data_IF_996570292568
#
_entry.id   IF_996570292568
#
_cell.length_a   1.000
_cell.length_b   1.000
_cell.length_c   1.000
_cell.angle_alpha   90.00
_cell.angle_beta   90.00
_cell.angle_gamma   90.00
#
_symmetry.space_group_name_H-M   'P 1'
#
loop_
_entity.id
_entity.type
_entity.pdbx_description
1 polymer ?
#
# COMPACT_ATOMS: atom_id res chain seq x y z
N UNK A 1 68.85 -15.32 4.30
CA UNK A 1 69.75 -16.13 2.55
C UNK A 1 68.87 -16.19 1.61
N UNK A 2 68.65 -14.49 0.60
CA UNK A 2 69.36 -14.20 -0.28
C UNK A 2 68.35 -14.95 -1.09
N UNK A 3 67.99 -13.87 -2.09
CA UNK A 3 68.58 -12.76 -3.50
C UNK A 3 67.91 -13.70 -4.71
N UNK A 4 67.24 -13.11 -5.73
CA UNK A 4 67.31 -11.62 -6.04
C UNK A 4 67.02 -12.08 -7.78
N UNK A 5 65.94 -11.19 -8.29
CA UNK A 5 66.18 -10.39 -9.21
C UNK A 5 66.29 -10.48 -10.49
N UNK A 6 65.74 -9.18 -11.14
CA UNK A 6 65.49 -9.51 -12.99
C UNK A 6 64.46 -9.64 -13.36
N UNK A 7 63.79 -9.12 -14.22
CA UNK A 7 63.97 -7.88 -15.28
C UNK A 7 63.03 -7.79 -16.01
N UNK A 8 62.55 -6.77 -16.68
CA UNK A 8 62.11 -5.66 -17.60
C UNK A 8 61.91 -6.68 -19.12
N UNK A 9 60.90 -6.19 -19.83
CA UNK A 9 60.78 -5.69 -20.90
C UNK A 9 59.47 -5.67 -21.41
N UNK A 10 59.24 -4.55 -21.70
CA UNK A 10 58.88 -3.88 -22.73
C UNK A 10 58.61 -4.61 -24.26
N UNK A 11 57.14 -4.38 -24.56
CA UNK A 11 57.22 -4.32 -26.15
C UNK A 11 55.88 -3.43 -26.41
N UNK A 12 55.47 -2.51 -26.45
CA UNK A 12 54.56 -1.75 -27.65
C UNK A 12 54.05 -2.21 -28.59
N UNK A 13 52.96 -2.38 -29.30
CA UNK A 13 52.76 -2.14 -30.56
C UNK A 13 51.46 -1.74 -30.83
N UNK A 14 51.74 -0.32 -31.28
CA UNK A 14 49.90 0.61 -32.22
C UNK A 14 49.78 -0.11 -33.33
N UNK A 15 48.71 -0.16 -33.50
CA UNK A 15 48.20 -0.53 -35.05
C UNK A 15 46.61 0.37 -35.11
N UNK A 16 46.71 1.39 -35.22
CA UNK A 16 45.57 1.74 -36.20
C UNK A 16 45.38 2.05 -37.57
N UNK A 17 44.39 1.85 -38.41
CA UNK A 17 44.34 2.27 -39.66
C UNK A 17 42.47 2.69 -40.00
N UNK A 18 42.42 4.22 -40.03
CA UNK A 18 41.70 4.21 -40.88
C UNK A 18 40.17 4.13 -41.25
N UNK A 19 39.27 4.86 -41.09
CA UNK A 19 38.83 6.10 -42.45
C UNK A 19 37.60 5.46 -42.84
N UNK A 20 36.52 6.18 -42.39
CA UNK A 20 35.49 6.06 -43.48
C UNK A 20 34.66 7.54 -43.19
N UNK A 21 34.95 7.84 -44.41
CA UNK A 21 33.90 9.52 -44.98
C UNK A 21 33.10 9.12 -44.39
N UNK A 22 33.11 11.20 -44.06
CA UNK A 22 31.59 11.44 -44.03
C UNK A 22 31.27 12.24 -45.30
N UNK A 23 30.05 11.95 -45.85
CA UNK A 23 29.10 12.61 -46.46
C UNK A 23 28.45 13.10 -46.34
N UNK A 24 28.30 14.94 -46.30
CA UNK A 24 26.33 15.49 -46.13
C UNK A 24 26.17 15.87 -47.56
N UNK A 25 25.03 15.53 -46.97
CA UNK A 25 23.82 16.19 -48.09
C UNK A 25 22.04 15.95 -47.27
N UNK A 26 22.05 17.56 -47.70
CA UNK A 26 20.61 18.01 -47.78
C UNK A 26 19.30 18.07 -46.28
N UNK A 27 19.22 19.09 -46.01
CA UNK A 27 17.88 19.99 -45.60
C UNK A 27 17.12 20.08 -47.30
N UNK A 28 16.13 20.63 -46.90
CA UNK A 28 15.39 20.93 -45.67
C UNK A 28 14.19 20.61 -45.93
N UNK A 29 13.19 20.51 -44.97
CA UNK A 29 11.75 20.62 -45.44
C UNK A 29 11.10 21.37 -44.18
N UNK A 30 10.13 22.71 -44.55
CA UNK A 30 9.48 23.24 -43.57
C UNK A 30 8.63 22.84 -43.03
N UNK A 31 8.51 22.83 -41.24
CA UNK A 31 7.72 22.48 -40.59
C UNK A 31 7.33 23.70 -40.24
N UNK A 32 5.81 24.44 -40.20
CA UNK A 32 5.55 25.35 -40.26
C UNK A 32 5.10 25.13 -38.76
N UNK A 33 5.36 26.35 -38.20
CA UNK A 33 4.86 26.44 -36.56
C UNK A 33 3.07 26.92 -36.87
N UNK A 34 2.62 25.86 -36.43
CA UNK A 34 1.08 26.39 -35.70
C UNK A 34 1.64 26.44 -34.42
N UNK A 35 1.10 27.39 -33.63
CA UNK A 35 0.55 28.25 -32.60
C UNK A 35 -0.38 27.70 -32.49
N UNK A 36 -1.13 26.84 -32.09
CA UNK A 36 -2.39 25.81 -31.59
C UNK A 36 -2.04 26.60 -29.77
N UNK A 37 -2.74 27.82 -29.65
CA UNK A 37 -3.14 27.76 -27.72
C UNK A 37 -4.71 27.69 -27.72
N UNK A 38 -4.37 26.37 -27.32
CA UNK A 38 -5.23 25.46 -27.23
C UNK A 38 -5.40 25.82 -25.30
N UNK A 39 -6.31 26.74 -25.23
CA UNK A 39 -6.78 27.19 -23.53
C UNK A 39 -7.56 26.04 -23.20
N UNK A 40 -6.70 25.05 -22.53
CA UNK A 40 -7.26 23.88 -21.57
C UNK A 40 -7.89 24.45 -20.60
N UNK A 41 -8.96 24.84 -20.22
CA UNK A 41 -9.54 25.31 -19.32
C UNK A 41 -9.72 23.59 -18.81
N UNK A 42 -8.98 23.36 -17.81
CA UNK A 42 -9.57 22.15 -16.93
C UNK A 42 -10.76 22.23 -16.45
N UNK A 43 -12.10 22.19 -16.78
CA UNK A 43 -13.50 21.66 -16.10
C UNK A 43 -13.27 21.20 -14.89
N UNK A 44 -12.83 21.24 -13.65
CA UNK A 44 -12.51 20.18 -12.58
C UNK A 44 -13.80 19.63 -12.68
N UNK A 45 -13.65 18.62 -12.40
CA UNK A 45 -14.89 17.41 -12.70
C UNK A 45 -15.46 17.91 -11.39
N UNK A 46 -17.12 18.07 -11.50
CA UNK A 46 -18.39 18.57 -10.54
C UNK A 46 -17.44 16.97 -9.91
N UNK A 47 -17.63 17.48 -8.02
CA UNK A 47 -17.64 16.08 -7.12
C UNK A 47 -19.13 15.36 -7.34
N UNK A 48 -18.86 14.47 -7.90
CA UNK A 48 -19.89 13.46 -7.89
C UNK A 48 -20.53 13.05 -6.25
N UNK A 49 -21.43 13.90 -5.81
CA UNK A 49 -21.84 14.27 -4.77
C UNK A 49 -22.89 12.62 -4.15
N UNK A 50 -23.54 11.61 -5.63
CA UNK A 50 -24.34 10.85 -5.35
C UNK A 50 -23.42 9.66 -4.82
N UNK A 51 -23.60 9.19 -3.94
CA UNK A 51 -23.81 7.99 -3.05
C UNK A 51 -22.22 7.04 -3.24
N UNK A 52 -21.58 7.93 -1.90
CA UNK A 52 -19.80 7.72 -2.14
C UNK A 52 -19.73 7.08 -0.71
N UNK A 53 -19.64 6.00 -0.51
CA UNK A 53 -19.10 6.03 0.91
C UNK A 53 -17.67 6.70 1.44
N UNK A 54 -17.74 7.18 2.64
CA UNK A 54 -16.71 7.88 3.18
C UNK A 54 -15.94 7.38 4.29
N UNK A 55 -14.18 7.47 3.81
CA UNK A 55 -13.38 6.88 4.78
C UNK A 55 -12.76 7.91 5.60
N UNK A 56 -12.45 7.54 6.78
CA UNK A 56 -11.45 8.26 7.37
C UNK A 56 -10.21 8.20 7.29
N UNK A 57 -9.36 8.98 6.78
CA UNK A 57 -7.98 8.80 6.57
C UNK A 57 -6.77 9.42 7.22
N UNK A 58 -7.04 9.90 8.37
CA UNK A 58 -6.30 10.87 9.04
C UNK A 58 -5.16 10.41 9.88
N UNK A 59 -5.03 9.07 10.77
CA UNK A 59 -3.59 8.74 11.29
C UNK A 59 -3.26 7.90 10.05
N UNK A 60 -3.53 7.04 9.57
CA UNK A 60 -2.66 6.18 8.49
C UNK A 60 -2.01 7.27 7.61
N UNK A 61 -2.62 8.01 6.94
CA UNK A 61 -2.34 9.09 6.08
C UNK A 61 -0.84 9.68 6.67
N UNK A 62 -1.10 10.40 7.73
CA UNK A 62 0.14 10.98 8.36
C UNK A 62 1.14 10.06 8.14
N UNK A 63 0.77 8.88 8.97
CA UNK A 63 1.76 7.66 9.16
C UNK A 63 2.91 7.43 8.01
N UNK A 64 1.92 7.20 7.04
CA UNK A 64 2.75 6.70 5.82
C UNK A 64 3.75 8.22 5.03
N UNK A 65 3.10 9.38 5.00
CA UNK A 65 3.71 10.72 5.10
C UNK A 65 4.94 10.59 5.47
N UNK A 66 4.95 10.47 6.82
CA UNK A 66 6.12 10.58 7.77
C UNK A 66 7.19 9.64 7.56
N UNK A 67 6.82 8.44 7.32
CA UNK A 67 7.67 7.32 6.94
C UNK A 67 8.06 7.50 5.49
N UNK A 68 7.59 7.95 4.52
CA UNK A 68 7.98 8.62 3.18
C UNK A 68 8.95 10.20 3.28
N UNK A 69 9.02 10.42 4.16
CA UNK A 69 9.62 11.78 3.94
C UNK A 69 8.57 13.00 3.45
N UNK A 70 7.85 12.61 2.94
CA UNK A 70 6.70 13.58 2.46
C UNK A 70 5.85 14.46 3.32
N UNK A 71 5.40 15.92 2.98
CA UNK A 71 4.72 16.60 3.25
C UNK A 71 2.90 16.34 3.28
N UNK A 72 2.38 16.01 4.00
CA UNK A 72 0.96 15.49 3.57
C UNK A 72 0.05 16.66 3.13
N UNK A 73 0.41 17.54 3.74
CA UNK A 73 0.33 18.93 2.62
C UNK A 73 0.18 18.47 0.89
N UNK A 74 1.33 18.58 0.87
CA UNK A 74 1.73 18.78 -0.66
C UNK A 74 1.33 17.50 -1.12
N UNK A 75 1.29 16.32 -0.75
CA UNK A 75 0.81 15.04 -1.11
C UNK A 75 -0.63 15.49 -1.45
N UNK A 76 -1.73 15.61 0.00
CA UNK A 76 -3.08 16.25 -1.02
C UNK A 76 -2.82 17.26 -2.21
N UNK A 77 -2.56 18.16 -1.88
CA UNK A 77 -2.48 19.28 -3.15
C UNK A 77 -2.55 18.86 -4.19
N UNK A 78 -1.19 17.94 -4.77
CA UNK A 78 -0.51 17.12 -5.77
C UNK A 78 -1.91 16.32 -6.13
N UNK A 79 -2.10 15.65 -5.17
CA UNK A 79 -3.67 14.95 -5.41
C UNK A 79 -4.97 15.72 -5.88
N UNK A 80 -4.88 16.75 -5.99
CA UNK A 80 -5.64 17.73 -6.51
C UNK A 80 -6.96 17.98 -5.56
N UNK A 81 -6.60 17.44 -4.14
CA UNK A 81 -7.25 17.40 -3.09
C UNK A 81 -7.72 18.59 -1.81
N UNK A 82 -8.47 19.04 -1.20
CA UNK A 82 -8.48 20.06 -0.37
C UNK A 82 -7.62 19.86 0.81
N UNK A 83 -7.02 21.26 0.90
CA UNK A 83 -5.51 21.47 2.00
C UNK A 83 -6.68 20.47 3.10
N UNK A 84 -7.32 21.07 3.72
CA UNK A 84 -7.67 20.87 4.97
C UNK A 84 -7.35 19.30 5.32
N UNK A 85 -7.65 18.42 4.27
CA UNK A 85 -7.39 16.53 4.49
C UNK A 85 -5.95 16.33 5.16
N UNK A 86 -5.09 17.47 4.66
CA UNK A 86 -3.65 17.36 5.34
C UNK A 86 -4.06 17.32 7.08
N UNK A 87 -4.48 17.93 7.38
CA UNK A 87 -4.16 18.72 8.68
C UNK A 87 -5.44 18.51 9.62
N UNK A 88 -6.67 17.85 9.10
CA UNK A 88 -7.97 17.34 9.79
C UNK A 88 -8.31 16.30 10.25
N UNK A 89 -8.00 16.08 11.62
CA UNK A 89 -9.02 15.47 12.36
C UNK A 89 -10.32 14.84 11.92
N UNK A 90 -10.93 13.78 11.59
CA UNK A 90 -12.54 13.16 11.33
C UNK A 90 -12.92 13.70 9.62
N UNK A 91 -11.87 13.87 9.34
CA UNK A 91 -12.28 14.19 7.57
C UNK A 91 -12.31 12.70 7.03
N UNK A 92 -13.39 13.20 5.57
CA UNK A 92 -13.74 12.15 5.54
C UNK A 92 -13.41 11.63 3.84
N UNK A 93 -12.93 11.02 3.31
CA UNK A 93 -12.84 11.20 1.47
C UNK A 93 -13.76 10.05 0.71
N UNK A 94 -13.68 10.17 -0.19
CA UNK A 94 -14.13 9.34 -1.16
C UNK A 94 -13.51 7.70 -1.26
N UNK A 95 -13.60 6.93 -1.96
CA UNK A 95 -12.78 5.51 -2.32
C UNK A 95 -11.60 6.36 -3.59
N UNK A 96 -12.44 7.02 -4.58
CA UNK A 96 -11.32 7.65 -5.30
C UNK A 96 -10.11 8.61 -5.11
N UNK A 97 -11.04 9.51 -3.83
CA UNK A 97 -9.81 10.65 -3.20
C UNK A 97 -8.90 9.65 -2.50
N UNK A 98 -9.08 8.22 -1.75
CA UNK A 98 -8.06 7.42 -1.25
C UNK A 98 -6.86 6.81 -2.14
N UNK A 99 -7.70 6.51 -3.39
CA UNK A 99 -6.96 5.79 -4.28
C UNK A 99 -5.87 6.79 -4.87
N UNK A 100 -6.21 7.97 -4.94
CA UNK A 100 -5.42 9.38 -5.82
C UNK A 100 -4.86 9.67 -4.77
N UNK A 101 -4.95 9.70 -3.55
CA UNK A 101 -3.56 9.95 -2.47
C UNK A 101 -2.50 8.77 -2.60
N UNK A 102 -3.09 7.64 -2.74
CA UNK A 102 -2.02 6.73 -2.87
C UNK A 102 -0.97 6.74 -4.08
N UNK A 103 -1.85 7.03 -5.46
CA UNK A 103 -1.48 7.06 -6.29
C UNK A 103 -0.15 8.46 -6.47
N UNK A 104 -0.79 9.26 -5.78
CA UNK A 104 0.20 10.59 -5.51
C UNK A 104 1.65 10.45 -5.02
N UNK A 105 1.56 9.65 -3.28
CA UNK A 105 2.46 8.77 -2.99
C UNK A 105 3.65 7.49 -3.49
N UNK A 106 2.97 7.05 -4.31
CA UNK A 106 3.82 6.48 -5.51
C UNK A 106 4.29 7.27 -6.43
N UNK A 107 3.67 8.23 -7.14
CA UNK A 107 4.33 9.12 -8.21
C UNK A 107 5.68 10.00 -7.36
N UNK A 108 5.48 10.10 -6.28
CA UNK A 108 6.64 11.33 -5.50
C UNK A 108 7.43 10.11 -4.97
N UNK A 109 7.12 9.14 -4.81
CA UNK A 109 8.23 8.12 -3.98
C UNK A 109 9.43 7.78 -5.10
N UNK A 110 10.82 7.99 -4.60
CA UNK A 110 12.11 7.63 -5.49
C UNK A 110 12.00 6.15 -5.23
N UNK A 111 11.51 5.51 -4.25
CA UNK A 111 11.89 4.61 -4.02
C UNK A 111 10.87 2.85 -4.88
N UNK A 112 12.18 2.22 -5.14
CA UNK A 112 11.61 0.83 -6.02
C UNK A 112 10.65 0.20 -4.95
N UNK A 113 11.31 0.19 -3.35
CA UNK A 113 11.01 -0.67 -2.30
C UNK A 113 9.80 -0.24 -1.64
N UNK A 114 8.79 0.49 -2.39
CA UNK A 114 7.74 1.62 -1.62
C UNK A 114 6.90 0.78 -0.62
N UNK A 115 6.34 -0.69 -1.19
CA UNK A 115 6.01 -1.41 -0.49
C UNK A 115 6.50 -2.21 1.00
N UNK A 116 7.36 -2.15 0.86
CA UNK A 116 8.73 -3.04 1.99
C UNK A 116 8.09 -2.02 3.03
N UNK A 117 8.57 -0.66 2.16
CA UNK A 117 8.84 0.09 3.43
C UNK A 117 8.26 0.88 3.79
N UNK A 118 6.38 1.24 3.54
CA UNK A 118 5.53 1.19 4.01
C UNK A 118 4.98 0.22 4.59
N UNK A 119 5.25 -1.53 4.31
CA UNK A 119 4.34 -2.38 5.16
C UNK A 119 5.50 -2.79 6.48
N UNK A 120 6.79 -2.46 6.51
CA UNK A 120 7.87 -3.02 7.63
C UNK A 120 7.54 -1.10 8.45
N UNK A 121 7.26 -0.15 7.89
CA UNK A 121 7.50 0.80 8.96
C UNK A 121 6.25 1.21 9.48
N UNK A 122 5.19 0.78 8.69
CA UNK A 122 3.78 0.83 9.81
C UNK A 122 3.88 -0.18 10.83
N UNK A 123 4.55 -1.52 10.65
CA UNK A 123 4.43 -2.22 11.81
C UNK A 123 4.95 -1.96 12.76
N UNK A 124 6.84 -1.47 12.30
CA UNK A 124 7.75 -1.42 13.75
C UNK A 124 7.25 0.33 14.39
N UNK A 125 6.73 1.23 13.29
CA UNK A 125 6.35 2.16 13.82
C UNK A 125 5.28 3.28 14.33
N UNK A 126 4.09 2.74 13.53
CA UNK A 126 2.76 3.34 13.41
C UNK A 126 2.17 2.59 15.13
N UNK A 127 1.61 3.52 15.66
CA UNK A 127 0.69 3.20 16.83
C UNK A 127 -0.73 3.75 16.39
N UNK A 128 -1.24 2.56 16.50
CA UNK A 128 -3.05 3.30 15.60
C UNK A 128 -3.80 2.13 16.70
N UNK A 129 -5.15 2.56 17.21
CA UNK A 129 -5.60 1.50 18.45
C UNK A 129 -6.05 0.56 17.69
N UNK A 130 -6.46 0.25 16.19
CA UNK A 130 -6.61 -0.87 15.56
C UNK A 130 -5.30 -1.69 15.23
N UNK A 131 -4.30 -1.09 15.52
CA UNK A 131 -3.29 -2.62 15.81
C UNK A 131 -2.87 -3.18 17.07
N UNK A 132 -3.98 -2.62 18.03
CA UNK A 132 -3.99 -2.96 18.98
C UNK A 132 -5.08 -4.13 18.77
N UNK A 133 -5.96 -4.14 18.36
CA UNK A 133 -6.97 -5.37 18.02
C UNK A 133 -6.11 -6.40 17.22
N UNK A 134 -4.98 -6.42 16.59
CA UNK A 134 -4.20 -7.52 16.32
C UNK A 134 -3.22 -8.15 17.38
N UNK A 135 -2.60 -6.97 18.16
CA UNK A 135 -1.64 -7.00 19.24
C UNK A 135 -1.51 -7.49 20.76
N UNK A 136 -2.30 -7.19 20.64
CA UNK A 136 -3.59 -7.36 21.95
C UNK A 136 -3.95 -9.02 22.02
N UNK A 137 -4.13 -9.74 21.16
CA UNK A 137 -5.07 -11.07 21.01
C UNK A 137 -4.14 -11.69 21.58
N UNK A 138 -5.26 -13.14 22.09
CA UNK A 138 -4.27 -14.34 23.46
C UNK A 138 -3.76 -14.72 21.98
N UNK A 139 -3.76 -15.56 20.87
CA UNK A 139 -3.39 -15.58 19.55
C UNK A 139 -3.49 -15.22 18.11
N UNK A 140 -2.93 -15.40 17.11
CA UNK A 140 -2.80 -15.14 15.79
C UNK A 140 -3.53 -15.09 15.07
N UNK A 141 -4.82 -15.97 15.06
CA UNK A 141 -5.88 -16.14 14.52
C UNK A 141 -6.79 -15.13 15.06
N UNK A 142 -7.18 -15.01 16.45
CA UNK A 142 -7.70 -14.52 16.80
C UNK A 142 -7.40 -12.73 16.78
N UNK A 143 -6.16 -12.89 16.84
CA UNK A 143 -5.48 -11.26 16.68
C UNK A 143 -5.81 -10.90 14.89
N UNK A 144 -6.00 -11.70 13.62
CA UNK A 144 -6.35 -11.15 12.74
C UNK A 144 -7.82 -11.03 12.68
N UNK A 145 -9.08 -12.13 13.27
CA UNK A 145 -10.11 -11.84 13.10
C UNK A 145 -10.30 -10.57 13.89
N UNK A 146 -10.35 -10.17 14.76
CA UNK A 146 -10.00 -9.04 15.54
C UNK A 146 -9.86 -7.49 14.83
N UNK A 147 -8.67 -7.58 13.64
CA UNK A 147 -8.42 -6.60 12.67
C UNK A 147 -9.16 -6.53 11.77
N UNK A 148 -9.78 -7.00 11.15
CA UNK A 148 -10.74 -7.89 10.01
C UNK A 148 -11.91 -7.31 10.04
N UNK A 149 -12.48 -7.04 11.66
CA UNK A 149 -13.38 -6.84 11.81
C UNK A 149 -13.64 -4.86 11.44
N UNK A 150 -12.17 -4.33 11.71
CA UNK A 150 -11.90 -2.68 12.03
C UNK A 150 -11.56 -2.67 11.08
N UNK A 151 -11.03 -3.26 9.60
CA UNK A 151 -9.95 -2.97 8.74
C UNK A 151 -10.68 -1.87 7.54
N UNK A 152 -12.65 -1.91 7.41
CA UNK A 152 -12.77 -1.00 6.88
C UNK A 152 -13.06 0.47 7.36
N UNK A 153 -13.06 0.81 8.25
CA UNK A 153 -12.92 1.55 8.90
C UNK A 153 -11.83 2.35 8.57
N UNK A 154 -10.87 2.41 7.94
CA UNK A 154 -9.47 2.68 8.02
C UNK A 154 -9.01 2.47 6.28
N UNK A 155 -9.83 2.52 5.44
CA UNK A 155 -9.73 2.80 4.09
C UNK A 155 -11.25 1.65 3.38
N UNK A 156 -11.33 1.68 2.02
CA UNK A 156 -11.99 1.40 1.14
C UNK A 156 -11.82 -0.43 1.08
N UNK A 157 -11.24 -1.37 1.82
CA UNK A 157 -10.50 -2.24 1.87
C UNK A 157 -11.41 -3.27 2.62
N UNK A 158 -12.10 -4.63 2.71
CA UNK A 158 -12.15 -5.52 3.84
C UNK A 158 -11.33 -6.12 3.77
N UNK A 159 -11.13 -7.11 5.20
CA UNK A 159 -10.22 -8.32 5.19
C UNK A 159 -11.28 -9.46 5.52
N UNK A 160 -10.83 -10.55 5.47
CA UNK A 160 -11.68 -12.16 5.15
C UNK A 160 -10.35 -13.06 5.94
N UNK A 161 -10.79 -13.56 6.95
CA UNK A 161 -10.19 -14.73 7.73
C UNK A 161 -10.83 -15.94 8.00
N UNK A 162 -9.91 -17.02 7.35
CA UNK A 162 -10.88 -18.06 7.31
C UNK A 162 -9.97 -18.99 7.70
N UNK A 163 -10.79 -20.42 8.66
CA UNK A 163 -9.86 -21.55 8.75
C UNK A 163 -10.29 -22.50 7.68
N UNK A 164 -8.64 -23.01 6.98
CA UNK A 164 -9.62 -23.88 5.67
C UNK A 164 -8.51 -24.72 6.41
N UNK A 165 -9.06 -25.98 6.92
CA UNK A 165 -8.56 -27.23 7.79
C UNK A 165 -7.37 -27.12 8.68
N UNK A 166 -7.31 -25.99 9.14
CA UNK A 166 -6.56 -25.62 10.73
C UNK A 166 -5.32 -24.77 10.02
N UNK A 167 -5.23 -24.47 8.69
CA UNK A 167 -4.50 -22.97 7.99
C UNK A 167 -5.56 -21.82 7.63
N UNK A 168 -4.68 -20.73 8.69
CA UNK A 168 -5.18 -19.57 8.60
C UNK A 168 -5.15 -18.12 6.89
N UNK A 169 -6.08 -18.36 6.64
CA UNK A 169 -5.86 -17.88 5.07
C UNK A 169 -6.92 -16.34 5.22
N UNK A 170 -6.17 -15.47 4.99
CA UNK A 170 -5.95 -13.87 5.43
C UNK A 170 -6.25 -13.26 4.26
N UNK A 171 -7.26 -12.69 3.96
CA UNK A 171 -7.09 -12.30 2.40
C UNK A 171 -7.86 -10.57 2.01
N UNK A 172 -7.55 -9.73 1.05
CA UNK A 172 -7.59 -8.03 1.56
C UNK A 172 -8.58 -8.43 0.26
N UNK A 173 -9.53 -8.09 0.23
CA UNK A 173 -10.60 -7.53 -0.88
C UNK A 173 -11.25 -5.74 -0.93
N UNK A 174 -11.11 -4.82 -2.17
CA UNK A 174 -11.85 -4.25 -2.37
C UNK A 174 -13.10 -4.22 -1.91
N UNK A 175 -14.12 -2.95 -1.56
CA UNK A 175 -15.61 -2.88 -1.37
C UNK A 175 -15.94 -2.79 -2.80
N UNK A 176 -15.13 -1.95 -3.50
CA UNK A 176 -16.27 -2.22 -4.97
C UNK A 176 -15.09 -2.78 -5.64
N UNK A 177 -15.74 -4.00 -6.96
CA UNK A 177 -14.81 -4.23 -7.79
C UNK A 177 -14.66 -3.52 -9.32
N UNK A 178 -15.04 -2.03 -9.32
CA UNK A 178 -14.35 -1.80 -10.33
C UNK A 178 -13.29 -0.69 -10.17
N UNK A 179 -12.45 -0.72 -9.12
CA UNK A 179 -11.45 0.80 -9.03
C UNK A 179 -10.60 -0.18 -8.87
N UNK A 180 -9.20 0.05 -9.54
CA UNK A 180 -8.17 -0.62 -9.62
C UNK A 180 -6.98 -0.09 -8.35
N UNK A 181 -6.62 -1.50 -7.89
CA UNK A 181 -6.18 -1.05 -6.55
C UNK A 181 -4.39 -0.80 -6.79
N UNK A 182 -4.46 0.32 -6.20
CA UNK A 182 -2.76 1.11 -6.08
C UNK A 182 -2.00 -0.73 -6.27
N UNK A 183 -0.87 -0.12 -7.31
CA UNK A 183 -0.26 -1.54 -6.93
C UNK A 183 0.69 -2.48 -5.96
N UNK A 184 1.19 -1.08 -5.44
CA UNK A 184 1.71 -1.14 -3.95
C UNK A 184 1.31 -1.74 -2.41
N UNK A 185 -0.36 -1.10 -3.00
CA UNK A 185 -1.24 -1.01 -1.80
C UNK A 185 -1.31 -2.44 -1.05
N UNK A 186 -1.59 -3.65 -1.83
CA UNK A 186 -2.09 -5.05 -1.37
C UNK A 186 -0.45 -5.58 -0.89
N UNK A 187 0.46 -5.91 -1.71
CA UNK A 187 1.91 -6.24 -1.10
C UNK A 187 1.87 -5.36 0.62
N UNK A 188 1.97 -3.92 0.37
CA UNK A 188 2.11 -3.50 1.31
C UNK A 188 1.10 -3.97 2.74
N UNK A 189 -0.13 -4.15 2.28
CA UNK A 189 -0.73 -4.35 3.56
C UNK A 189 -0.59 -5.92 4.25
N UNK A 190 -0.20 -6.89 3.38
CA UNK A 190 0.10 -8.08 3.63
C UNK A 190 1.62 -8.29 4.09
N UNK A 191 2.49 -7.40 3.87
CA UNK A 191 3.51 -7.36 4.64
C UNK A 191 3.61 -6.88 5.95
N UNK A 192 2.59 -5.58 6.28
CA UNK A 192 2.39 -5.25 7.43
C UNK A 192 2.01 -6.23 8.19
N UNK A 193 1.35 -7.09 8.12
CA UNK A 193 0.29 -7.64 8.39
C UNK A 193 1.05 -9.46 8.64
N UNK A 194 1.46 -9.61 8.12
CA UNK A 194 3.05 -10.68 8.32
C UNK A 194 4.14 -10.10 9.23
N UNK A 195 4.92 -8.70 9.13
CA UNK A 195 5.65 -8.11 10.15
C UNK A 195 5.19 -8.18 11.48
N UNK A 196 3.65 -7.95 11.32
CA UNK A 196 3.26 -7.74 12.60
C UNK A 196 3.02 -9.06 13.22
N UNK A 197 2.82 -9.68 12.59
CA UNK A 197 2.55 -11.41 13.09
C UNK A 197 3.82 -11.78 13.54
N UNK A 198 4.86 -11.72 12.76
CA UNK A 198 6.14 -11.88 13.18
C UNK A 198 6.51 -11.38 14.68
N UNK A 199 6.40 -10.11 14.69
CA UNK A 199 6.61 -9.01 16.01
C UNK A 199 5.87 -9.80 16.98
N UNK A 200 4.51 -10.30 16.91
CA UNK A 200 3.44 -10.54 17.47
C UNK A 200 3.45 -12.14 18.37
N UNK A 201 4.29 -12.68 18.02
CA UNK A 201 4.63 -14.15 18.20
C UNK A 201 5.99 -14.28 18.82
N UNK A 202 6.49 -13.18 18.43
CA UNK A 202 8.16 -13.02 18.50
C UNK A 202 9.14 -14.20 17.39
N UNK A 203 8.29 -14.81 16.33
CA UNK A 203 9.04 -15.59 15.74
C UNK A 203 9.08 -15.46 14.54
N UNK A 204 10.12 -15.55 13.58
CA UNK A 204 9.87 -15.28 12.07
C UNK A 204 9.38 -16.83 11.55
N UNK A 205 7.93 -15.65 11.09
CA UNK A 205 7.22 -17.04 10.13
C UNK A 205 7.28 -17.00 8.97
N UNK A 206 7.23 -17.67 8.28
CA UNK A 206 7.14 -18.12 6.75
C UNK A 206 5.96 -18.92 6.37
N UNK A 207 4.90 -17.87 5.54
CA UNK A 207 3.87 -18.67 4.94
C UNK A 207 3.75 -19.69 4.41
N UNK A 208 2.63 -20.47 4.53
CA UNK A 208 2.41 -21.56 2.97
C UNK A 208 2.35 -20.82 1.61
N UNK A 209 1.87 -20.20 1.67
CA UNK A 209 1.46 -19.06 0.23
C UNK A 209 1.04 -17.39 0.67
N UNK A 210 1.70 -17.20 -0.28
CA UNK A 210 1.24 -15.52 -0.61
C UNK A 210 0.80 -15.22 -1.81
N UNK A 211 -0.07 -14.46 -2.27
CA UNK A 211 -0.31 -14.11 -3.28
C UNK A 211 -0.49 -12.58 -3.71
N UNK A 212 -0.38 -11.94 -4.67
CA UNK A 212 -0.79 -10.60 -4.69
C UNK A 212 -0.82 -9.96 -6.12
N UNK A 213 -1.82 -9.13 -6.75
CA UNK A 213 -2.16 -8.70 -7.81
C UNK A 213 -0.56 -7.39 -8.48
N UNK A 214 -0.11 -8.01 -9.58
CA UNK A 214 1.06 -7.39 -10.07
C UNK A 214 1.89 -7.63 -11.03
N UNK A 215 2.71 -7.24 -11.55
CA UNK A 215 4.08 -7.55 -12.20
C UNK A 215 4.91 -8.33 -11.77
N UNK A 216 4.81 -9.40 -12.00
CA UNK A 216 6.00 -10.35 -11.28
C UNK A 216 7.50 -9.32 -10.99
N UNK A 217 7.57 -8.82 -11.40
CA UNK A 217 8.96 -7.85 -10.93
C UNK A 217 9.59 -7.80 -9.87
N UNK A 218 8.77 -7.06 -8.73
CA UNK A 218 9.31 -7.42 -7.40
C UNK A 218 8.95 -8.64 -6.60
N UNK A 219 8.61 -9.82 -7.15
CA UNK A 219 8.44 -11.14 -6.45
C UNK A 219 9.98 -11.44 -6.14
N UNK A 220 10.61 -11.25 -5.99
CA UNK A 220 11.74 -11.90 -5.44
C UNK A 220 12.28 -10.41 -4.58
N UNK A 221 12.09 -9.56 -4.46
CA UNK A 221 12.56 -8.30 -3.01
C UNK A 221 11.41 -9.00 -2.05
N UNK A 222 10.22 -9.44 -2.39
CA UNK A 222 9.16 -9.70 -1.25
C UNK A 222 9.40 -11.14 -0.67
N UNK A 223 10.02 -11.81 -1.36
CA UNK A 223 10.85 -13.28 -1.00
C UNK A 223 11.34 -13.25 -0.02
N UNK A 224 12.32 -12.45 -0.16
CA UNK A 224 13.28 -12.34 1.01
C UNK A 224 12.61 -12.19 2.09
N UNK A 225 11.18 -11.26 2.04
CA UNK A 225 10.57 -10.57 3.20
C UNK A 225 9.84 -11.68 4.02
N UNK A 226 8.73 -12.65 2.87
CA UNK A 226 8.08 -13.54 3.66
C UNK A 226 8.59 -15.03 3.43
N UNK A 227 9.77 -15.41 3.43
CA UNK A 227 11.06 -16.36 2.96
C UNK A 227 10.15 -17.56 2.26
N UNK A 228 9.76 -16.95 1.42
CA UNK A 228 8.73 -18.23 0.33
C UNK A 228 8.96 -16.85 -1.19
N UNK A 229 8.49 -17.32 -2.56
CA UNK A 229 8.46 -16.89 -3.50
C UNK A 229 7.03 -16.53 -3.91
N UNK A 230 6.77 -15.35 -3.65
CA UNK A 230 5.02 -14.63 -4.19
C UNK A 230 4.56 -15.34 -5.34
N UNK A 231 2.85 -15.90 -5.42
CA UNK A 231 2.37 -15.55 -6.11
C UNK A 231 1.31 -14.63 -7.27
N UNK A 232 1.18 -14.86 -8.08
CA UNK A 232 0.00 -13.98 -8.52
C UNK A 232 -1.00 -14.59 -8.57
N UNK A 233 -1.93 -13.39 -7.87
CA UNK A 233 -3.33 -14.01 -7.52
C UNK A 233 -4.36 -12.81 -6.57
N UNK A 234 -5.44 -13.26 -6.26
CA UNK A 234 -6.23 -11.99 -5.14
C UNK A 234 -5.61 -11.94 -4.07
N UNK A 235 -4.90 -10.60 -3.79
CA UNK A 235 -3.97 -10.45 -1.98
C UNK A 235 -4.41 -11.81 -1.11
N UNK A 236 -3.62 -12.34 -0.69
CA UNK A 236 -3.88 -13.67 0.15
C UNK A 236 -2.38 -13.96 0.75
N UNK A 237 -2.31 -14.45 2.01
CA UNK A 237 -1.62 -14.58 3.04
C UNK A 237 -1.94 -15.96 3.87
N UNK A 238 -1.21 -17.38 3.32
CA UNK A 238 -1.80 -18.42 4.15
C UNK A 238 -0.50 -18.97 5.29
N UNK A 239 -0.91 -19.02 6.40
CA UNK A 239 -0.44 -19.81 7.06
C UNK A 239 -0.70 -21.33 7.71
N UNK A 240 0.51 -21.98 8.13
CA UNK A 240 -0.03 -23.27 8.55
C UNK A 240 -0.75 -23.72 9.30
N UNK A 241 -1.28 -25.02 9.57
CA UNK A 241 -2.23 -25.22 10.79
C UNK A 241 -1.21 -24.70 12.67
N UNK A 242 0.19 -24.70 12.55
CA UNK A 242 0.56 -24.89 14.10
C UNK A 242 1.25 -22.82 13.78
N UNK A 243 1.40 -22.31 13.11
CA UNK A 243 1.40 -20.46 13.05
C UNK A 243 -0.20 -20.54 13.37
N UNK A 244 -1.45 -20.94 13.17
CA UNK A 244 -2.57 -19.93 13.36
C UNK A 244 -2.72 -19.80 14.71
N UNK A 245 -2.70 -20.99 15.49
CA UNK A 245 -2.92 -20.80 16.89
C UNK A 245 -1.72 -20.37 18.16
N UNK A 246 -0.46 -19.78 17.15
CA UNK A 246 0.75 -19.02 17.73
C UNK A 246 0.11 -17.89 19.09
N UNK A 247 0.02 -18.26 20.48
CA UNK A 247 -0.20 -17.53 21.43
C UNK A 247 1.42 -16.10 20.83
N UNK A 248 0.47 -15.21 21.03
CA UNK A 248 1.03 -13.67 21.30
C UNK A 248 1.97 -13.40 22.40
N UNK A 249 2.96 -12.79 22.25
CA UNK A 249 4.12 -12.53 23.38
C UNK A 249 3.46 -11.17 23.76
N UNK A 250 2.73 -10.38 22.93
CA UNK A 250 2.02 -9.05 23.14
C UNK A 250 0.49 -8.73 23.93
N UNK A 251 0.33 -10.23 24.19
CA UNK A 251 -1.17 -10.51 24.14
C UNK A 251 -1.42 -9.22 25.76
N UNK A 252 -2.41 -8.45 25.69
CA UNK A 252 -2.72 -7.74 26.41
C UNK A 252 -4.45 -7.65 27.14
N UNK A 253 -4.89 -8.31 27.40
CA UNK A 253 -6.39 -7.97 27.73
C UNK A 253 -7.21 -7.06 28.07
N UNK A 254 -6.15 -6.43 29.41
CA UNK A 254 -6.90 -5.08 29.58
C UNK A 254 -6.71 -4.08 28.96
N UNK A 255 -5.34 -3.86 28.23
CA UNK A 255 -5.70 -3.16 26.60
C UNK A 255 -6.50 -3.30 25.58
N UNK A 256 -7.00 -4.11 25.19
CA UNK A 256 -7.51 -4.64 24.69
C UNK A 256 -9.15 -4.32 25.10
N UNK A 257 -9.81 -4.20 26.36
CA UNK A 257 -10.82 -3.72 27.14
C UNK A 257 -11.02 -2.88 26.77
N UNK A 258 -10.06 -1.89 26.64
CA UNK A 258 -9.73 -0.07 26.95
C UNK A 258 -10.00 0.48 25.56
N UNK A 259 -9.61 -0.46 24.20
CA UNK A 259 -9.58 -0.30 23.18
C UNK A 259 -10.07 -0.14 22.21
N UNK A 260 -11.12 -1.29 22.76
CA UNK A 260 -12.33 -1.71 21.77
C UNK A 260 -13.48 -1.12 21.90
N UNK A 261 -13.97 -0.37 22.91
CA UNK A 261 -15.41 0.22 22.68
C UNK A 261 -15.18 1.62 22.13
N UNK A 262 -13.62 2.11 21.65
CA UNK A 262 -13.73 3.49 20.97
C UNK A 262 -13.59 2.65 19.19
N UNK A 263 -13.44 1.51 18.85
CA UNK A 263 -12.95 1.00 17.61
C UNK A 263 -14.12 0.79 17.17
N UNK A 264 -15.44 0.01 18.38
CA UNK A 264 -16.69 0.11 18.08
C UNK A 264 -17.72 1.15 17.42
N UNK A 265 -17.40 1.95 18.34
CA UNK A 265 -17.95 3.16 18.27
C UNK A 265 -17.47 3.75 16.88
N UNK A 266 -16.73 3.62 16.36
CA UNK A 266 -15.82 4.07 15.09
C UNK A 266 -16.33 3.33 14.38
N UNK A 267 -16.31 2.12 14.36
CA UNK A 267 -16.80 1.09 13.51
C UNK A 267 -18.30 1.30 12.91
N UNK A 268 -18.93 1.72 14.07
CA UNK A 268 -20.58 1.95 13.95
C UNK A 268 -20.74 3.38 13.05
N UNK A 269 -19.88 4.37 13.06
CA UNK A 269 -19.86 5.35 12.26
C UNK A 269 -20.13 5.53 11.07
N UNK A 270 -18.97 4.63 10.70
CA UNK A 270 -18.61 3.92 9.49
C UNK A 270 -19.48 3.72 8.81
N UNK A 271 -20.20 2.48 9.55
CA UNK A 271 -21.07 1.98 8.86
C UNK A 271 -22.48 2.94 8.44
N UNK A 272 -22.34 3.50 9.29
CA UNK A 272 -24.20 4.60 9.44
C UNK A 272 -23.76 5.35 7.99
N UNK A 273 -22.46 5.92 7.54
CA UNK A 273 -21.96 6.75 6.29
C UNK A 273 -22.02 5.90 5.50
N UNK A 274 -21.81 5.00 5.26
CA UNK A 274 -21.90 3.74 4.28
C UNK A 274 -23.46 3.35 4.02
N UNK A 275 -24.52 3.69 5.14
CA UNK A 275 -25.49 3.27 4.40
C UNK A 275 -26.60 4.56 4.04
N UNK A 276 -26.07 5.40 4.54
CA UNK A 276 -26.63 6.92 4.42
C UNK A 276 -27.58 7.45 2.88
N UNK A 277 -26.58 7.00 1.90
CA UNK A 277 -26.71 7.41 0.61
C UNK A 277 -28.20 6.25 0.26
N UNK A 278 -28.12 5.02 0.86
CA UNK A 278 -28.99 3.80 0.26
C UNK A 278 -30.47 4.63 0.90
N UNK A 279 -30.38 5.28 2.17
CA UNK A 279 -31.41 5.60 3.23
C UNK A 279 -32.28 7.14 2.46
N UNK A 280 -30.94 7.61 1.96
CA UNK A 280 -31.52 8.92 1.18
C UNK A 280 -32.15 8.41 -0.20
N UNK A 281 -31.80 7.53 -1.19
CA UNK A 281 -32.80 6.83 -2.29
C UNK A 281 -33.93 5.91 -1.88
N UNK A 282 -33.90 5.60 -1.19
CA UNK A 282 -35.55 4.96 -0.89
C UNK A 282 -36.43 5.78 -0.30
N UNK A 283 -36.04 6.80 0.49
CA UNK A 283 -36.93 8.15 0.81
C UNK A 283 -37.14 8.77 -0.28
N UNK A 284 -36.42 8.97 -1.64
CA UNK A 284 -36.58 9.24 -2.99
C UNK A 284 -37.23 8.94 -4.01
N UNK A 285 -37.81 7.58 -3.83
CA UNK A 285 -38.09 6.57 -4.41
C UNK A 285 -39.54 6.74 -4.77
N UNK A 286 -40.40 7.42 -5.45
CA UNK A 286 -42.13 7.30 -5.65
C UNK A 286 -42.55 6.04 -5.31
N UNK A 287 -42.78 6.39 -3.95
CA UNK A 287 -43.97 5.15 -3.47
C UNK A 287 -44.99 4.72 -4.99
N UNK A 288 -45.04 3.72 -5.46
CA UNK A 288 -46.13 3.40 -6.89
C UNK A 288 -47.25 2.96 -6.00
#
# INVERSE_FOLDING_TARGET
CSDSDGGEARRQLALRPKGLQIVPDALPVHVKQARNEATISAKRPALDHDNTALYSTTILFGAVCKLMEMDSRDVVLDAGLPERLATGHGVRITEQDFFRIWDTIIARSRRTDIEIHIGRGLANGATSPIFFALSCAPDLRTGFERFAKFKHVFGPMTMTVKNDKGRLRVAIHLLRHNTNFPACLAPGILLFLHEKACSCTARRLVPEKVFFRGSGEKRHELSEVFGIMPEIGDPEIIYAPEDANLTLVSENAALWTSVEPDLNLQLAQANTAIRMPERVRACLMPRS
#
